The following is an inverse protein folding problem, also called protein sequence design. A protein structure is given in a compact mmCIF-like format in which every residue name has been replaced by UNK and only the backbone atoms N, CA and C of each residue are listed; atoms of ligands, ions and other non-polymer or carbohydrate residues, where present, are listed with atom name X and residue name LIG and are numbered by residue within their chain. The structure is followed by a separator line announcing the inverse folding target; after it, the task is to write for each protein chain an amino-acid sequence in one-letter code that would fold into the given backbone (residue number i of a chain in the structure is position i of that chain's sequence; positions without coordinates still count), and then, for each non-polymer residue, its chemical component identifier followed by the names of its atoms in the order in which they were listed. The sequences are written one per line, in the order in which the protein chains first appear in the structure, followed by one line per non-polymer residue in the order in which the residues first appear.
data_IF_981983321556
#
_entry.id   IF_981983321556
#
_cell.length_a   1.000
_cell.length_b   1.000
_cell.length_c   1.000
_cell.angle_alpha   90.00
_cell.angle_beta   90.00
_cell.angle_gamma   90.00
#
_symmetry.space_group_name_H-M   'P 1'
#
loop_
_entity.id
_entity.type
_entity.pdbx_description
1 polymer ?
#
# COMPACT_ATOMS: atom_id res chain seq x y z
N UNK A 1 -8.31 29.64 1.51
CA UNK A 1 -8.11 28.72 2.99
C UNK A 1 -8.86 27.50 2.71
N UNK A 2 -10.44 27.28 2.52
CA UNK A 2 -10.84 26.20 2.87
C UNK A 2 -10.46 25.16 2.34
N UNK A 3 -9.55 24.89 1.00
CA UNK A 3 -9.23 24.19 0.47
C UNK A 3 -7.96 23.32 1.15
N UNK A 4 -6.86 24.43 1.25
CA UNK A 4 -5.76 23.78 2.15
C UNK A 4 -6.15 23.35 3.52
N UNK A 5 -6.80 23.88 4.42
CA UNK A 5 -7.18 23.12 5.51
C UNK A 5 -7.80 21.57 5.57
N UNK A 6 -8.74 21.25 4.48
CA UNK A 6 -8.93 19.84 3.85
C UNK A 6 -8.14 18.82 3.63
N UNK A 7 -7.21 19.23 2.88
CA UNK A 7 -6.04 19.10 2.59
C UNK A 7 -5.32 18.48 3.97
N UNK A 8 -5.10 18.96 4.64
CA UNK A 8 -4.45 19.01 5.74
C UNK A 8 -5.04 17.95 6.56
N UNK A 9 -6.30 18.43 6.40
CA UNK A 9 -7.11 16.83 7.69
C UNK A 9 -7.17 15.88 6.86
N UNK A 10 -7.23 15.45 5.81
CA UNK A 10 -7.55 14.51 5.01
C UNK A 10 -5.76 13.78 5.21
N UNK A 11 -4.48 14.89 4.95
CA UNK A 11 -3.55 14.15 5.29
C UNK A 11 -3.74 13.53 6.80
N UNK A 12 -3.92 14.06 7.67
CA UNK A 12 -4.00 13.56 9.21
C UNK A 12 -4.81 12.27 9.78
N UNK A 13 -5.87 12.30 8.23
CA UNK A 13 -6.79 10.77 8.34
C UNK A 13 -6.50 9.35 8.12
N UNK A 14 -5.00 9.44 7.34
CA UNK A 14 -4.34 8.23 6.85
C UNK A 14 -4.18 7.00 8.33
N UNK A 15 -4.23 6.08 8.05
CA UNK A 15 -3.92 5.15 9.18
C UNK A 15 -3.29 4.07 8.52
N UNK A 16 -2.63 3.06 9.23
CA UNK A 16 -1.77 1.96 8.75
C UNK A 16 -0.83 1.95 9.95
N UNK A 17 0.51 1.25 9.55
CA UNK A 17 1.25 0.82 10.40
C UNK A 17 2.28 1.92 10.26
N UNK A 18 2.38 2.74 9.07
CA UNK A 18 3.12 4.26 9.17
C UNK A 18 2.34 5.41 9.85
N UNK A 19 1.38 5.93 9.69
CA UNK A 19 0.72 7.25 10.00
C UNK A 19 -0.23 6.57 11.70
N UNK A 20 -0.23 5.83 11.95
CA UNK A 20 -0.60 5.41 13.48
C UNK A 20 0.25 5.79 14.62
N UNK A 21 0.05 5.62 15.92
CA UNK A 21 0.67 5.65 16.90
C UNK A 21 0.45 4.85 18.20
N UNK A 22 0.89 4.55 19.26
CA UNK A 22 -0.02 4.39 20.62
C UNK A 22 -0.60 2.98 20.05
N UNK A 23 -1.08 2.14 20.72
CA UNK A 23 -2.15 1.20 20.91
C UNK A 23 -2.27 0.49 19.76
N UNK A 24 -2.82 1.28 19.16
CA UNK A 24 -3.45 0.92 17.82
C UNK A 24 -2.12 0.26 16.92
N UNK A 25 -1.01 1.63 16.52
CA UNK A 25 0.34 1.25 15.95
C UNK A 25 0.69 -0.33 16.79
N UNK A 26 1.06 -0.33 17.80
CA UNK A 26 1.44 -1.83 18.33
C UNK A 26 0.37 -2.95 17.47
N UNK A 27 -0.83 -2.94 17.76
CA UNK A 27 -1.55 -4.21 17.26
C UNK A 27 -1.36 -4.13 16.29
N UNK A 28 -1.42 -3.06 14.68
CA UNK A 28 -1.70 -3.47 13.67
C UNK A 28 -0.04 -4.00 13.19
N UNK A 29 0.92 -3.51 13.60
CA UNK A 29 2.40 -3.29 13.55
C UNK A 29 2.59 -5.25 14.20
N UNK A 30 1.95 -5.29 15.09
CA UNK A 30 1.94 -7.22 15.93
C UNK A 30 1.39 -8.08 14.15
N UNK A 31 0.27 -7.88 14.13
CA UNK A 31 -0.48 -8.61 13.03
C UNK A 31 -0.37 -8.73 11.87
N UNK A 32 0.69 -7.33 11.42
CA UNK A 32 1.62 -7.62 9.77
C UNK A 32 2.45 -8.26 10.07
N UNK A 33 3.26 -8.48 10.94
CA UNK A 33 4.23 -9.26 11.09
C UNK A 33 4.05 -10.83 11.28
N UNK A 34 3.53 -10.70 12.11
CA UNK A 34 3.12 -12.05 12.20
C UNK A 34 2.45 -12.99 10.56
N UNK A 35 1.40 -12.17 10.31
CA UNK A 35 0.96 -12.39 8.47
C UNK A 35 2.46 -12.85 8.01
N UNK A 36 3.60 -11.90 7.82
CA UNK A 36 3.66 -11.45 6.67
C UNK A 36 4.88 -12.99 7.06
N UNK A 37 5.26 -13.31 8.34
CA UNK A 37 5.92 -14.13 8.98
C UNK A 37 5.29 -15.90 8.37
N UNK A 38 4.01 -15.83 8.87
CA UNK A 38 3.03 -17.20 7.98
C UNK A 38 3.65 -17.10 6.29
N UNK A 39 2.98 -16.16 5.79
CA UNK A 39 3.35 -15.80 3.91
C UNK A 39 4.92 -16.25 3.23
N UNK A 40 5.89 -16.76 4.46
CA UNK A 40 6.98 -16.96 4.54
C UNK A 40 8.30 -15.95 4.48
N UNK A 41 7.58 -14.60 4.64
CA UNK A 41 8.79 -13.58 5.22
C UNK A 41 9.81 -14.39 6.29
N UNK A 42 11.03 -14.36 5.65
CA UNK A 42 12.66 -15.34 6.86
C UNK A 42 12.26 -16.77 6.55
N UNK A 43 11.68 -17.09 5.64
CA UNK A 43 11.44 -18.77 4.85
C UNK A 43 11.85 -18.96 3.30
N UNK A 44 12.04 -20.21 2.89
CA UNK A 44 12.04 -19.87 1.53
C UNK A 44 11.10 -19.72 0.67
N UNK A 45 9.48 -20.14 1.11
CA UNK A 45 8.75 -19.11 0.23
C UNK A 45 8.72 -18.31 -0.79
N UNK A 46 8.87 -17.19 0.07
CA UNK A 46 9.10 -15.54 -0.73
C UNK A 46 10.26 -15.98 -1.45
N UNK A 47 11.20 -16.51 -1.21
CA UNK A 47 12.49 -17.31 -2.25
C UNK A 47 12.24 -17.31 -3.86
N UNK A 48 11.26 -18.27 -3.58
CA UNK A 48 10.36 -19.24 -5.06
C UNK A 48 10.15 -17.84 -5.48
N UNK A 49 9.12 -17.40 -5.23
CA UNK A 49 8.15 -16.24 -5.89
C UNK A 49 9.59 -14.65 -6.12
N UNK A 50 10.35 -14.75 -5.30
CA UNK A 50 11.33 -13.43 -6.45
C UNK A 50 11.91 -14.12 -7.02
N UNK A 51 12.64 -15.85 -7.43
CA UNK A 51 12.96 -15.99 -8.18
C UNK A 51 12.39 -16.53 -9.85
N UNK A 52 10.77 -16.48 -9.66
CA UNK A 52 10.18 -16.44 -10.53
C UNK A 52 10.01 -15.26 -11.12
N UNK A 53 9.68 -14.00 -10.09
CA UNK A 53 9.93 -12.34 -11.17
C UNK A 53 11.82 -12.25 -11.63
N UNK A 54 12.49 -12.89 -10.94
CA UNK A 54 13.81 -12.99 -11.89
C UNK A 54 14.08 -13.28 -12.91
N UNK A 55 13.40 -14.63 -13.32
CA UNK A 55 13.47 -15.52 -14.92
C UNK A 55 12.49 -14.50 -15.40
N UNK A 56 11.59 -13.39 -15.13
CA UNK A 56 10.36 -12.65 -15.85
C UNK A 56 11.23 -11.56 -15.76
N UNK A 57 11.86 -10.76 -15.30
CA UNK A 57 13.03 -10.03 -15.43
C UNK A 57 14.33 -10.23 -16.62
N UNK A 58 14.84 -11.35 -16.14
CA UNK A 58 15.87 -11.91 -17.09
C UNK A 58 15.40 -11.71 -18.57
N UNK A 59 13.99 -12.63 -18.66
CA UNK A 59 13.60 -12.91 -20.10
C UNK A 59 13.24 -11.39 -21.18
N UNK A 60 12.37 -10.56 -20.45
CA UNK A 60 12.40 -8.90 -20.93
C UNK A 60 13.65 -8.33 -20.83
N UNK A 61 14.45 -8.90 -20.79
CA UNK A 61 16.20 -8.26 -20.72
C UNK A 61 16.66 -8.69 -22.31
N UNK A 62 16.43 -9.97 -22.37
CA UNK A 62 16.71 -10.32 -23.06
C UNK A 62 15.98 -10.37 -24.64
N UNK A 63 14.64 -10.33 -24.66
CA UNK A 63 13.97 -9.88 -25.30
C UNK A 63 13.92 -8.66 -26.13
N UNK A 64 14.87 -7.92 -25.41
CA UNK A 64 15.32 -6.35 -25.81
C UNK A 64 16.18 -6.30 -26.98
N UNK A 65 17.47 -7.32 -27.07
CA UNK A 65 17.99 -7.60 -28.51
C UNK A 65 18.96 -6.28 -28.43
N UNK A 66 19.70 -6.03 -26.99
CA UNK A 66 20.68 -4.81 -27.00
C UNK A 66 19.97 -3.37 -27.16
N UNK A 67 18.68 -3.55 -27.52
CA UNK A 67 17.83 -2.08 -27.91
C UNK A 67 17.37 -1.39 -26.83
N UNK A 68 17.81 0.07 -26.22
CA UNK A 68 17.86 0.68 -25.19
C UNK A 68 16.65 0.06 -24.42
N UNK A 69 16.61 -0.13 -22.72
CA UNK A 69 15.46 -0.15 -21.92
C UNK A 69 15.91 0.90 -21.10
N UNK A 70 14.57 1.18 -19.93
CA UNK A 70 14.67 2.11 -19.29
C UNK A 70 14.98 1.29 -18.07
N UNK A 71 16.05 0.42 -17.84
CA UNK A 71 16.34 -0.46 -16.56
C UNK A 71 15.91 -0.14 -14.98
N UNK A 72 15.55 1.33 -14.84
CA UNK A 72 14.82 2.17 -13.83
C UNK A 72 13.41 1.49 -13.86
N UNK A 73 12.82 1.83 -14.84
CA UNK A 73 11.59 1.20 -14.69
C UNK A 73 11.19 0.28 -14.55
N UNK A 74 12.11 -1.08 -15.11
CA UNK A 74 12.04 -2.57 -15.36
C UNK A 74 12.42 -2.77 -13.38
N UNK A 75 13.29 -2.07 -13.04
CA UNK A 75 13.24 -2.92 -11.59
C UNK A 75 12.55 -2.29 -11.08
N UNK A 76 11.96 -0.70 -11.29
CA UNK A 76 10.39 -0.90 -10.11
C UNK A 76 9.71 -1.71 -10.50
N UNK A 77 9.23 -1.48 -11.43
CA UNK A 77 8.26 -2.86 -12.09
C UNK A 77 8.23 -4.50 -11.09
N UNK A 78 9.26 -4.61 -11.53
CA UNK A 78 9.48 -6.36 -10.62
C UNK A 78 9.93 -6.09 -9.37
N UNK A 79 10.33 -5.20 -8.09
CA UNK A 79 10.37 -5.05 -7.29
C UNK A 79 8.79 -5.01 -6.82
N UNK A 80 8.00 -4.19 -7.41
CA UNK A 80 6.96 -4.06 -7.05
C UNK A 80 5.91 -5.07 -7.75
N UNK A 81 6.58 -6.09 -8.77
CA UNK A 81 5.62 -7.14 -8.75
C UNK A 81 5.80 -8.06 -7.33
N UNK A 82 7.05 -8.48 -7.12
CA UNK A 82 7.18 -9.03 -5.73
C UNK A 82 6.54 -8.49 -4.22
N UNK A 83 6.16 -7.15 -4.19
CA UNK A 83 4.92 -6.54 -3.12
C UNK A 83 3.85 -7.25 -3.48
N UNK A 84 3.06 -7.01 -4.83
CA UNK A 84 2.00 -6.97 -5.43
C UNK A 84 1.55 -8.65 -5.33
N UNK A 85 2.49 -9.75 -5.55
CA UNK A 85 2.24 -11.20 -5.17
C UNK A 85 2.25 -11.58 -3.74
N UNK A 86 2.67 -10.99 -2.77
CA UNK A 86 2.47 -11.07 -1.45
C UNK A 86 0.98 -9.80 -1.14
N UNK A 87 0.69 -9.01 -1.58
CA UNK A 87 -0.46 -8.32 -0.80
C UNK A 87 -1.85 -9.19 -1.43
N UNK A 88 -1.38 -8.92 -3.12
CA UNK A 88 -3.07 -9.49 -3.46
C UNK A 88 -3.51 -10.45 -4.29
N UNK A 89 -1.77 -11.50 -3.85
CA UNK A 89 -1.80 -13.08 -4.68
C UNK A 89 -1.71 -12.57 -6.25
N UNK A 90 -1.36 -11.15 -6.77
CA UNK A 90 -1.44 -11.12 -7.79
C UNK A 90 0.12 -10.34 -8.76
N UNK A 91 0.70 -10.85 -9.94
CA UNK A 91 1.53 -10.60 -10.71
C UNK A 91 0.82 -9.68 -11.78
N UNK A 92 1.81 -8.14 -12.25
CA UNK A 92 1.23 -7.50 -12.98
C UNK A 92 2.17 -7.71 -14.18
N UNK A 93 1.95 -7.93 -15.77
CA UNK A 93 3.09 -7.90 -16.96
C UNK A 93 3.71 -6.25 -16.85
N UNK A 94 4.84 -5.82 -17.03
CA UNK A 94 5.65 -4.88 -17.28
C UNK A 94 5.43 -3.91 -18.24
N UNK A 95 4.44 -4.39 -19.33
CA UNK A 95 3.61 -3.57 -20.04
C UNK A 95 2.23 -3.03 -20.00
N UNK A 96 1.67 -3.18 -18.36
CA UNK A 96 0.28 -3.08 -18.29
C UNK A 96 0.33 -1.38 -17.76
N UNK A 97 -0.66 -1.12 -18.69
CA UNK A 97 -0.64 0.79 -18.21
C UNK A 97 -1.01 1.18 -17.26
N UNK A 98 -1.88 0.17 -16.59
CA UNK A 98 -2.59 0.55 -15.42
C UNK A 98 -1.30 0.07 -14.09
N UNK A 99 -0.84 -0.58 -13.96
CA UNK A 99 0.31 -0.61 -13.53
C UNK A 99 1.38 0.57 -13.27
N UNK A 100 2.02 0.60 -14.52
CA UNK A 100 2.85 1.50 -14.93
C UNK A 100 2.50 2.82 -14.36
N UNK A 101 1.54 3.05 -15.06
CA UNK A 101 0.72 4.66 -13.97
C UNK A 101 0.76 4.67 -12.74
N UNK A 102 0.56 3.96 -11.94
CA UNK A 102 0.27 3.30 -10.32
C UNK A 102 2.02 3.32 -9.46
N UNK A 103 3.19 3.03 -10.60
CA UNK A 103 4.22 3.37 -10.23
C UNK A 103 4.91 4.26 -10.74
N UNK A 104 4.28 5.33 -11.79
CA UNK A 104 4.29 6.52 -11.60
C UNK A 104 3.99 7.29 -10.34
N UNK A 105 2.51 6.73 -9.85
CA UNK A 105 2.12 7.65 -8.77
C UNK A 105 2.72 7.73 -7.28
N UNK A 106 3.48 6.35 -7.52
CA UNK A 106 4.00 5.80 -5.92
C UNK A 106 5.47 6.55 -6.24
N UNK A 107 6.32 6.68 -7.48
CA UNK A 107 7.45 7.42 -7.29
C UNK A 107 7.20 9.10 -7.01
N UNK A 108 6.17 9.42 -7.48
CA UNK A 108 5.81 11.14 -7.15
C UNK A 108 5.69 11.28 -5.66
N UNK A 109 4.63 10.03 -5.06
CA UNK A 109 4.39 10.32 -3.80
C UNK A 109 5.95 10.05 -2.61
N UNK A 110 6.70 9.30 -3.22
CA UNK A 110 7.89 8.96 -2.40
C UNK A 110 8.97 10.08 -2.54
N UNK A 111 9.12 11.09 -4.10
CA UNK A 111 9.48 12.13 -4.13
C UNK A 111 8.98 13.42 -2.79
N UNK A 112 7.44 13.48 -2.46
CA UNK A 112 6.80 14.59 -2.24
C UNK A 112 6.91 13.75 -0.76
N UNK A 113 7.28 12.93 -0.23
CA UNK A 113 6.83 12.42 0.97
C UNK A 113 7.47 13.75 2.42
N UNK A 114 8.59 14.59 1.74
CA UNK A 114 8.88 15.00 3.15
C UNK A 114 7.98 16.58 3.09
N UNK A 115 6.94 16.59 1.99
CA UNK A 115 5.63 17.72 2.37
C UNK A 115 5.12 17.86 3.36
N UNK A 116 4.44 16.79 3.86
CA UNK A 116 4.01 16.14 5.25
C UNK A 116 4.84 16.87 6.67
N UNK A 117 6.19 16.58 6.49
CA UNK A 117 7.13 16.88 7.53
C UNK A 117 7.16 18.70 7.66
N UNK A 118 7.24 19.09 6.37
CA UNK A 118 7.48 20.39 6.48
C UNK A 118 6.06 21.05 7.15
N UNK A 119 4.64 20.65 7.18
CA UNK A 119 3.71 21.78 7.48
C UNK A 119 3.29 21.08 8.95
N UNK A 120 3.91 19.79 9.43
CA UNK A 120 3.56 19.38 10.45
C UNK A 120 4.64 20.64 11.52
N UNK A 121 5.48 20.31 11.03
CA UNK A 121 6.87 21.23 11.87
C UNK A 121 6.70 22.96 11.63
N UNK A 122 5.86 23.52 11.15
CA UNK A 122 5.82 24.85 10.82
C UNK A 122 3.96 24.76 10.85
N UNK A 123 3.48 24.40 11.49
CA UNK A 123 1.84 25.30 11.58
C UNK A 123 1.39 26.30 11.33
N UNK A 124 1.98 27.11 10.57
CA UNK A 124 1.62 28.55 10.16
C UNK A 124 1.41 28.17 8.63
N UNK A 125 2.11 27.71 8.08
CA UNK A 125 2.41 27.01 6.53
C UNK A 125 0.96 26.78 5.91
N UNK A 126 0.26 26.10 6.93
CA UNK A 126 -1.15 26.00 6.51
C UNK A 126 -2.20 26.50 5.92
N UNK A 127 -1.80 27.66 6.13
CA UNK A 127 -2.89 28.92 5.62
C UNK A 127 -2.34 29.89 4.38
N UNK A 128 -0.93 29.22 4.17
CA UNK A 128 -0.67 29.65 2.93
C UNK A 128 -1.61 29.57 1.53
N UNK A 129 -1.97 30.00 0.58
CA UNK A 129 -2.84 29.43 -0.67
C UNK A 129 -2.28 29.14 -1.29
N UNK A 130 -2.07 27.97 -1.98
CA UNK A 130 -1.66 27.11 -3.02
C UNK A 130 -1.05 25.99 -2.81
N UNK A 131 0.10 25.11 -3.73
CA UNK A 131 0.60 24.10 -3.09
C UNK A 131 2.16 24.16 -3.19
N UNK A 132 2.53 25.13 -3.02
CA UNK A 132 4.06 25.25 -2.50
C UNK A 132 4.82 24.26 -2.33
N UNK A 133 4.36 23.13 -1.33
CA UNK A 133 5.40 22.22 -0.30
C UNK A 133 4.77 21.30 -0.54
N UNK A 134 3.68 20.72 -2.10
CA UNK A 134 3.06 19.91 -2.96
C UNK A 134 2.10 19.04 -2.22
N UNK A 135 1.68 19.08 -1.30
CA UNK A 135 1.42 18.42 0.02
C UNK A 135 -0.07 17.74 -0.54
N UNK A 136 -0.73 18.80 -1.64
CA UNK A 136 -2.06 18.84 -2.25
C UNK A 136 -1.19 17.79 -3.25
N UNK A 137 -0.53 17.67 -3.82
CA UNK A 137 -0.36 16.70 -5.03
C UNK A 137 -0.09 15.27 -4.55
N UNK A 138 1.14 15.62 -3.04
CA UNK A 138 0.97 13.88 -2.16
C UNK A 138 -0.59 13.37 -1.69
N UNK A 139 -1.54 14.15 -1.47
CA UNK A 139 -2.14 13.68 -0.74
C UNK A 139 -3.47 12.95 -2.09
N UNK A 140 -3.36 13.76 -3.00
CA UNK A 140 -4.43 13.49 -4.70
C UNK A 140 -3.62 12.11 -4.83
N UNK A 141 -2.45 11.81 -5.22
CA UNK A 141 -1.37 10.97 -5.57
C UNK A 141 -1.88 9.70 -4.52
N UNK A 142 -1.61 9.67 -3.16
CA UNK A 142 -2.04 9.00 -2.34
C UNK A 142 -3.65 8.57 -2.08
N UNK A 143 -4.58 9.72 -2.66
CA UNK A 143 -5.90 9.50 -3.11
C UNK A 143 -6.21 8.24 -3.93
N UNK A 144 -5.44 8.50 -5.49
CA UNK A 144 -5.32 7.50 -6.38
C UNK A 144 -4.63 6.27 -6.58
N UNK A 145 -4.08 6.18 -5.66
CA UNK A 145 -3.28 4.75 -5.13
C UNK A 145 -4.17 4.41 -4.43
N UNK A 146 -4.60 4.67 -3.59
CA UNK A 146 -5.75 3.73 -2.48
C UNK A 146 -6.68 3.91 -3.05
N UNK A 147 -7.67 4.84 -3.89
CA UNK A 147 -8.91 4.15 -3.94
C UNK A 147 -9.21 3.75 -5.62
N UNK A 148 -7.98 4.10 -6.45
CA UNK A 148 -8.46 3.48 -7.66
C UNK A 148 -7.20 2.24 -8.16
N UNK A 149 -5.95 1.80 -7.29
CA UNK A 149 -5.64 0.92 -7.33
C UNK A 149 -5.76 -0.22 -6.14
N UNK A 150 -5.78 0.26 -4.79
CA UNK A 150 -5.61 -0.88 -3.94
C UNK A 150 -7.06 -1.47 -3.33
N UNK A 151 -8.13 -0.05 -3.30
CA UNK A 151 -9.24 -0.51 -3.10
C UNK A 151 -9.91 -1.83 -4.04
N UNK A 152 -9.72 -2.07 -5.08
CA UNK A 152 -10.22 -3.03 -5.80
C UNK A 152 -9.82 -4.37 -5.55
N UNK A 153 -8.73 -4.32 -4.85
CA UNK A 153 -8.29 -6.02 -4.58
C UNK A 153 -8.69 -6.14 -3.26
N UNK A 154 -8.84 -5.01 -1.94
CA UNK A 154 -9.31 -5.99 -0.77
C UNK A 154 -10.94 -5.28 -0.91
N UNK A 155 -12.23 -4.87 -1.55
CA UNK A 155 -13.06 -5.07 -2.09
C UNK A 155 -12.88 -6.73 -2.87
N UNK A 156 -12.27 -7.21 -3.29
CA UNK A 156 -12.73 -8.62 -4.21
C UNK A 156 -12.51 -9.57 -3.01
N UNK A 157 -11.36 -9.29 -2.26
CA UNK A 157 -11.01 -10.08 -1.11
C UNK A 157 -12.23 -10.63 0.16
N UNK A 158 -12.84 -9.58 0.64
CA UNK A 158 -13.77 -9.06 1.00
C UNK A 158 -15.04 -9.89 0.72
N UNK A 159 -15.41 -10.03 -0.69
CA UNK A 159 -16.09 -10.67 -1.49
C UNK A 159 -16.05 -12.01 -1.00
N UNK A 160 -15.15 -12.37 -1.57
CA UNK A 160 -14.56 -13.44 -1.83
C UNK A 160 -14.19 -14.33 -0.19
N UNK A 161 -14.41 -13.15 0.80
CA UNK A 161 -13.81 -14.13 2.18
C UNK A 161 -14.72 -15.24 2.83
N UNK A 162 -16.20 -15.38 2.41
CA UNK A 162 -16.91 -16.30 2.48
C UNK A 162 -16.67 -17.79 1.99
N UNK A 163 -16.08 -17.65 0.68
CA UNK A 163 -15.30 -19.23 -0.49
C UNK A 163 -14.36 -19.63 -0.19
N UNK A 164 -13.72 -19.27 1.19
CA UNK A 164 -12.12 -19.99 1.36
C UNK A 164 -10.70 -18.50 0.36
N UNK A 165 -10.48 -18.11 1.59
CA UNK A 165 -9.26 -17.02 1.15
C UNK A 165 -8.09 -17.57 0.51
N UNK A 166 -8.00 -16.68 -0.25
CA UNK A 166 -5.95 -17.13 -0.50
C UNK A 166 -5.36 -16.38 0.30
N UNK A 167 -3.98 -17.27 0.08
CA UNK A 167 -2.35 -17.30 1.35
C UNK A 167 -1.90 -15.59 0.30
N UNK A 168 -2.70 -15.02 0.58
CA UNK A 168 -1.75 -13.58 0.40
C UNK A 168 -2.47 -12.75 2.08
N UNK A 169 -1.54 -11.27 1.90
CA UNK A 169 -1.83 -10.55 2.77
C UNK A 169 -2.99 -10.07 3.62
N UNK A 170 -3.62 -9.83 2.27
CA UNK A 170 -4.75 -8.95 2.31
C UNK A 170 -5.77 -9.87 3.17
N UNK A 171 -6.00 -11.28 2.69
CA UNK A 171 -7.05 -12.33 2.68
C UNK A 171 -6.37 -12.45 4.42
N UNK A 172 -5.27 -13.00 4.54
CA UNK A 172 -4.73 -12.83 6.55
C UNK A 172 -5.18 -11.71 6.90
N UNK A 173 -5.04 -10.35 6.46
CA UNK A 173 -5.38 -9.35 7.55
C UNK A 173 -7.25 -9.53 7.70
N UNK A 174 -7.58 -9.77 6.80
CA UNK A 174 -9.53 -9.61 6.76
C UNK A 174 -9.45 -10.68 7.62
N UNK A 175 -8.87 -12.26 7.75
CA UNK A 175 -9.26 -13.40 8.62
C UNK A 175 -9.11 -12.51 9.83
N UNK A 176 -7.68 -11.87 10.47
CA UNK A 176 -7.74 -11.73 11.63
C UNK A 176 -8.59 -10.48 12.01
N UNK A 177 -8.82 -9.48 11.20
CA UNK A 177 -10.19 -8.33 11.68
C UNK A 177 -11.31 -9.52 12.18
N UNK A 178 -11.45 -10.25 11.31
CA UNK A 178 -12.99 -11.38 11.91
C UNK A 178 -12.47 -11.94 12.97
N UNK A 179 -11.19 -12.65 12.97
CA UNK A 179 -10.95 -13.63 14.62
C UNK A 179 -11.30 -12.28 15.90
N UNK A 180 -10.47 -11.11 15.62
CA UNK A 180 -10.71 -10.22 16.88
C UNK A 180 -12.23 -9.72 16.42
N UNK A 181 -12.99 -9.56 15.67
CA UNK A 181 -14.27 -9.31 16.15
C UNK A 181 -15.18 -10.32 16.86
N UNK A 182 -15.21 -11.40 16.39
CA UNK A 182 -15.83 -12.85 17.17
C UNK A 182 -14.99 -12.75 18.39
N UNK A 183 -14.00 -12.56 18.92
CA UNK A 183 -13.25 -12.92 20.13
C UNK A 183 -13.89 -11.66 20.64
N UNK A 184 -13.93 -10.49 20.33
CA UNK A 184 -14.26 -9.51 21.50
C UNK A 184 -15.85 -9.25 21.78
N UNK A 185 -16.78 -10.66 21.73
CA UNK A 185 -17.98 -10.38 22.14
C UNK A 185 -18.01 -10.80 23.82
N UNK A 186 -16.46 -10.70 24.34
CA UNK A 186 -16.01 -10.48 25.60
C UNK A 186 -15.51 -9.72 26.34
N UNK A 187 -15.01 -8.61 25.61
CA UNK A 187 -14.43 -7.64 26.09
C UNK A 187 -14.07 -6.38 25.25
N UNK A 188 -14.02 -5.01 25.42
CA UNK A 188 -14.15 -3.41 24.82
C UNK A 188 -13.30 -2.84 24.40
N UNK A 189 -12.04 -3.23 24.31
CA UNK A 189 -10.78 -2.74 23.82
C UNK A 189 -9.99 -2.92 22.39
N UNK A 190 -10.50 -3.52 21.51
CA UNK A 190 -9.84 -3.36 20.27
C UNK A 190 -10.53 -2.86 18.64
N UNK A 191 -10.63 -1.64 18.47
CA UNK A 191 -11.71 -1.04 17.39
C UNK A 191 -10.52 -0.67 16.52
N UNK A 192 -10.34 -2.25 16.12
CA UNK A 192 -10.04 -2.37 14.16
C UNK A 192 -11.11 -1.92 13.23
N UNK A 193 -11.81 -0.90 13.30
CA UNK A 193 -12.11 0.21 12.76
C UNK A 193 -12.09 0.27 11.34
N UNK A 194 -12.06 -0.31 10.16
CA UNK A 194 -11.23 0.43 8.79
C UNK A 194 -11.94 2.33 8.83
N UNK A 195 -11.06 2.78 8.19
CA UNK A 195 -11.37 4.43 8.16
C UNK A 195 -12.64 4.57 7.40
N UNK A 196 -13.63 5.40 8.08
CA UNK A 196 -14.45 5.79 7.14
C UNK A 196 -14.55 5.95 5.99
N UNK A 197 -13.37 6.63 5.82
CA UNK A 197 -12.58 6.77 4.05
C UNK A 197 -12.73 5.43 3.25
N UNK A 198 -12.88 4.12 3.61
CA UNK A 198 -13.06 3.04 2.93
C UNK A 198 -14.25 2.47 3.15
N UNK A 199 -15.26 3.38 3.87
CA UNK A 199 -16.96 2.83 3.43
C UNK A 199 -17.45 3.58 2.08
#
# INVERSE_FOLDING_TARGET
MQHCVRVVIEFSSFTGVIDTSGPVWKAQRKVAIEILRELGMGKNVLAVKIEEEVKEYIRVISESQGQPLDLKHLTQASVSNNMCSILFGKRFEYDDDVFGNNLRLMDAIAHDAGAGSTVTSMPLLRHLPGDYFKLKRFVDNMRLVLHKFIKPFVDEHYRRSEEGSEDDFIGAYIREIHHHRNSQSGSPHINVTLPETMK
#
